data_IF_650651262714
#
_entry.id   IF_650651262714
#
_cell.length_a   1.000
_cell.length_b   1.000
_cell.length_c   1.000
_cell.angle_alpha   90.00
_cell.angle_beta   90.00
_cell.angle_gamma   90.00
#
_symmetry.space_group_name_H-M   'P 1'
#
loop_
_entity.id
_entity.type
_entity.pdbx_description
1 polymer ?
#
# COMPACT_ATOMS: atom_id res chain seq x y z
N UNK A 1 -7.53 5.99 -12.46
CA UNK A 1 -8.80 5.98 -11.21
C UNK A 1 -9.08 7.39 -10.51
N UNK A 2 -10.15 7.37 -10.18
CA UNK A 2 -10.19 9.20 -9.69
C UNK A 2 -10.88 8.70 -8.28
N UNK A 3 -10.43 9.69 -7.31
CA UNK A 3 -9.95 9.37 -5.90
C UNK A 3 -11.15 9.33 -4.94
N UNK A 4 -11.80 8.83 -3.85
CA UNK A 4 -13.01 9.17 -2.98
C UNK A 4 -12.43 10.71 -2.30
N UNK A 5 -11.46 11.40 -2.74
CA UNK A 5 -10.91 12.71 -1.70
C UNK A 5 -11.69 14.10 -2.28
N UNK A 6 -11.58 14.52 -1.82
CA UNK A 6 -11.90 16.65 -2.12
C UNK A 6 -10.27 17.31 -2.35
N UNK A 7 -10.21 17.90 -3.24
CA UNK A 7 -9.12 19.13 -3.27
C UNK A 7 -10.11 20.10 -2.71
N UNK A 8 -9.36 21.05 -1.99
CA UNK A 8 -10.20 22.46 -1.43
C UNK A 8 -11.89 22.41 -1.25
N UNK A 9 -12.18 21.18 -1.09
CA UNK A 9 -14.00 20.90 -0.71
C UNK A 9 -14.47 20.49 -1.81
N UNK A 10 -13.83 20.35 -2.80
CA UNK A 10 -14.22 20.03 -4.60
C UNK A 10 -13.99 18.36 -4.27
N UNK A 11 -15.00 17.27 -4.83
CA UNK A 11 -14.78 16.42 -4.45
C UNK A 11 -14.28 16.13 -6.31
N UNK A 12 -12.91 15.14 -5.94
CA UNK A 12 -12.49 14.63 -6.74
C UNK A 12 -13.26 13.83 -8.25
N UNK A 13 -14.34 12.87 -8.35
CA UNK A 13 -15.50 12.87 -8.75
C UNK A 13 -16.19 13.76 -9.41
N UNK A 14 -16.24 14.92 -9.18
CA UNK A 14 -16.92 15.86 -9.37
C UNK A 14 -15.84 17.20 -10.13
N UNK A 15 -14.73 16.62 -10.10
CA UNK A 15 -13.49 17.62 -10.30
C UNK A 15 -13.12 18.16 -11.78
N UNK A 16 -13.90 18.69 -12.45
CA UNK A 16 -13.75 18.48 -13.90
C UNK A 16 -12.22 19.74 -14.50
N UNK A 17 -11.95 20.21 -13.59
CA UNK A 17 -10.55 20.74 -13.73
C UNK A 17 -9.66 20.13 -13.77
N UNK A 18 -9.68 18.87 -12.93
CA UNK A 18 -8.55 18.37 -12.26
C UNK A 18 -8.62 17.34 -13.81
N UNK A 19 -9.93 16.66 -14.19
CA UNK A 19 -10.25 15.29 -14.86
C UNK A 19 -10.22 16.18 -16.52
N UNK A 20 -10.85 16.61 -16.66
CA UNK A 20 -10.51 17.17 -17.79
C UNK A 20 -10.00 18.60 -18.50
N UNK A 21 -9.62 19.15 -17.50
CA UNK A 21 -8.84 20.33 -17.54
C UNK A 21 -6.72 20.17 -17.25
N UNK A 22 -7.25 19.32 -16.45
CA UNK A 22 -5.14 19.06 -16.21
C UNK A 22 -5.60 17.79 -16.89
N UNK A 23 -5.94 16.58 -16.47
CA UNK A 23 -5.45 14.90 -16.79
C UNK A 23 -5.64 14.80 -18.58
N UNK A 24 -6.85 15.45 -19.18
CA UNK A 24 -7.11 15.07 -20.18
C UNK A 24 -6.65 16.36 -21.49
N UNK A 25 -6.76 17.19 -20.54
CA UNK A 25 -6.62 18.64 -22.01
C UNK A 25 -4.56 19.17 -21.66
N UNK A 26 -4.64 18.81 -20.52
CA UNK A 26 -2.93 19.59 -20.06
C UNK A 26 -2.07 17.97 -20.23
N UNK A 27 -1.90 17.06 -19.41
CA UNK A 27 -1.45 16.29 -19.40
C UNK A 27 -1.76 15.11 -20.89
N UNK A 28 -2.65 15.24 -22.17
CA UNK A 28 -2.90 14.85 -23.10
C UNK A 28 -3.73 13.72 -22.58
N UNK A 29 -4.18 12.95 -21.17
CA UNK A 29 -4.60 11.82 -21.18
C UNK A 29 -5.29 10.93 -22.28
N UNK A 30 -4.83 9.97 -22.98
CA UNK A 30 -5.71 9.44 -24.27
C UNK A 30 -6.36 8.06 -23.53
N UNK A 31 -6.00 7.61 -22.54
CA UNK A 31 -6.80 6.32 -22.28
C UNK A 31 -8.64 6.52 -21.90
N UNK A 32 -8.83 5.68 -20.88
CA UNK A 32 -10.08 5.89 -20.02
C UNK A 32 -10.19 6.81 -18.58
N UNK A 33 -11.04 7.15 -18.38
CA UNK A 33 -11.17 7.86 -16.80
C UNK A 33 -12.03 7.00 -15.81
N UNK A 34 -11.72 5.82 -15.23
CA UNK A 34 -12.77 5.28 -14.45
C UNK A 34 -12.54 5.73 -12.76
N UNK A 35 -14.09 5.93 -12.31
CA UNK A 35 -14.40 6.24 -10.97
C UNK A 35 -13.68 5.05 -10.23
N UNK A 36 -13.86 5.06 -8.62
CA UNK A 36 -13.76 4.25 -8.09
C UNK A 36 -15.12 3.52 -7.53
N UNK A 37 -15.21 2.59 -6.85
CA UNK A 37 -16.39 1.99 -6.55
C UNK A 37 -17.17 2.54 -5.25
N UNK A 38 -18.56 2.95 -5.90
CA UNK A 38 -19.26 3.73 -5.86
C UNK A 38 -19.20 5.27 -5.26
N UNK A 39 -17.61 5.60 -6.41
CA UNK A 39 -17.13 7.02 -6.30
C UNK A 39 -18.33 7.88 -6.63
N UNK A 40 -19.29 7.67 -7.58
CA UNK A 40 -20.05 8.85 -7.32
C UNK A 40 -21.36 9.00 -6.93
N UNK A 41 -21.72 8.42 -6.28
CA UNK A 41 -22.48 7.91 -4.94
C UNK A 41 -21.81 8.81 -3.60
N UNK A 42 -20.89 8.62 -3.46
CA UNK A 42 -19.98 9.40 -2.64
C UNK A 42 -20.02 10.52 -3.17
N UNK A 43 -19.73 11.64 -3.93
CA UNK A 43 -20.32 12.61 -4.22
C UNK A 43 -20.88 13.76 -3.37
N UNK A 44 -22.31 13.12 -2.59
CA UNK A 44 -22.86 13.89 -1.99
C UNK A 44 -23.41 13.61 -0.81
N UNK A 45 -23.58 13.45 0.08
CA UNK A 45 -23.76 13.33 1.99
C UNK A 45 -25.25 13.42 2.47
N UNK A 46 -25.64 12.39 2.36
CA UNK A 46 -25.31 10.94 2.71
C UNK A 46 -24.96 10.24 1.32
N UNK A 47 -23.84 9.72 1.08
CA UNK A 47 -23.92 9.04 -0.43
C UNK A 47 -25.08 8.63 -0.58
N UNK A 48 -25.32 8.69 -2.35
CA UNK A 48 -26.04 7.80 -3.01
C UNK A 48 -27.67 9.25 -2.86
N UNK A 49 -27.65 10.05 -2.08
CA UNK A 49 -28.91 10.68 -1.37
C UNK A 49 -29.75 11.83 -2.82
N UNK A 50 -28.55 11.99 -3.47
CA UNK A 50 -29.23 12.41 -5.57
C UNK A 50 -28.46 11.76 -6.35
N UNK A 51 -29.22 10.60 -6.26
CA UNK A 51 -28.23 9.58 -7.49
C UNK A 51 -27.99 10.09 -8.79
N UNK A 52 -29.63 11.21 -9.53
CA UNK A 52 -29.35 11.59 -10.40
C UNK A 52 -28.04 12.86 -10.53
N UNK A 53 -27.92 13.62 -9.58
CA UNK A 53 -27.18 14.68 -9.67
C UNK A 53 -25.92 13.92 -9.61
N UNK A 54 -25.24 12.77 -9.07
CA UNK A 54 -24.14 12.05 -8.73
C UNK A 54 -23.81 10.94 -10.08
N UNK A 55 -24.60 10.93 -11.31
CA UNK A 55 -24.45 10.53 -12.42
C UNK A 55 -24.37 11.82 -13.36
N UNK A 56 -25.14 12.83 -13.27
CA UNK A 56 -24.45 14.30 -13.76
C UNK A 56 -23.21 14.70 -13.69
N UNK A 57 -23.41 15.35 -12.61
CA UNK A 57 -22.04 15.67 -11.72
C UNK A 57 -20.82 14.34 -12.64
N UNK A 58 -20.33 13.45 -12.49
CA UNK A 58 -19.61 12.65 -12.26
C UNK A 58 -19.13 12.19 -14.01
N UNK A 59 -20.24 12.07 -15.05
CA UNK A 59 -20.27 12.12 -16.05
C UNK A 59 -19.67 13.96 -17.02
N UNK A 60 -20.13 14.63 -16.74
CA UNK A 60 -19.62 16.09 -16.82
C UNK A 60 -18.63 16.49 -16.31
N UNK A 61 -18.36 15.69 -15.00
CA UNK A 61 -16.51 15.76 -14.75
C UNK A 61 -15.66 14.64 -15.88
N UNK A 62 -15.96 14.17 -16.97
CA UNK A 62 -15.71 13.44 -17.90
C UNK A 62 -14.76 11.91 -17.10
N UNK A 63 -15.96 11.54 -16.16
CA UNK A 63 -15.40 10.15 -15.84
C UNK A 63 -16.07 9.40 -17.33
N UNK A 64 -15.31 8.47 -17.91
CA UNK A 64 -15.72 7.63 -19.00
C UNK A 64 -15.93 6.41 -18.80
N UNK A 65 -16.00 5.34 -17.74
CA UNK A 65 -15.81 4.44 -16.88
C UNK A 65 -16.46 4.51 -15.46
N UNK A 66 -17.46 4.38 -15.05
CA UNK A 66 -18.33 4.11 -13.80
C UNK A 66 -18.25 2.79 -12.97
N UNK A 67 -17.53 2.65 -11.91
CA UNK A 67 -17.50 1.62 -11.43
C UNK A 67 -18.41 1.34 -10.35
N UNK A 68 -19.61 0.60 -10.02
CA UNK A 68 -20.71 0.12 -10.12
C UNK A 68 -20.55 -0.93 -9.60
N UNK A 69 -20.94 -1.59 -7.70
CA UNK A 69 -21.15 -3.01 -7.47
C UNK A 69 -22.09 -4.11 -8.11
N UNK A 70 -23.28 -3.33 -7.83
CA UNK A 70 -24.66 -3.81 -7.69
C UNK A 70 -25.99 -3.40 -8.48
N UNK A 71 -26.35 -1.67 -8.51
CA UNK A 71 -27.29 -1.20 -8.94
C UNK A 71 -26.88 -0.27 -10.57
N UNK A 72 -26.97 -1.85 -11.05
CA UNK A 72 -26.51 -0.70 -12.86
C UNK A 72 -27.58 -0.33 -13.23
N UNK A 73 -28.53 -1.29 -13.61
CA UNK A 73 -30.01 -0.83 -14.11
C UNK A 73 -30.73 0.56 -13.69
N UNK A 74 -30.35 0.81 -12.42
CA UNK A 74 -30.39 2.06 -11.76
C UNK A 74 -29.63 3.54 -12.82
N UNK A 75 -28.21 3.23 -12.80
CA UNK A 75 -26.97 3.78 -13.20
C UNK A 75 -27.61 4.16 -15.19
N UNK A 76 -27.70 2.92 -15.70
CA UNK A 76 -28.14 3.04 -17.44
C UNK A 76 -29.31 3.43 -17.22
N UNK A 77 -30.76 3.89 -16.20
CA UNK A 77 -31.83 4.38 -16.87
C UNK A 77 -31.36 5.75 -16.34
N UNK A 78 -31.28 6.17 -15.26
CA UNK A 78 -30.64 7.80 -15.08
C UNK A 78 -30.19 8.34 -16.08
N UNK A 79 -28.54 7.62 -16.75
CA UNK A 79 -27.84 8.22 -17.51
C UNK A 79 -28.31 8.43 -18.99
N UNK A 80 -29.10 7.38 -19.41
CA UNK A 80 -30.30 7.22 -20.61
C UNK A 80 -31.29 8.70 -20.59
N UNK A 81 -31.70 8.95 -19.32
CA UNK A 81 -32.82 9.73 -18.98
C UNK A 81 -32.16 11.45 -19.05
N UNK A 82 -31.03 11.88 -18.51
CA UNK A 82 -29.94 12.55 -18.66
C UNK A 82 -29.70 12.91 -20.27
N UNK A 83 -29.22 12.19 -20.90
CA UNK A 83 -28.77 11.88 -22.30
C UNK A 83 -30.21 12.19 -22.93
N UNK A 84 -31.11 11.49 -23.13
CA UNK A 84 -32.50 12.01 -23.86
C UNK A 84 -32.99 13.17 -23.49
N UNK A 85 -33.18 14.10 -22.68
CA UNK A 85 -33.38 15.40 -22.22
C UNK A 85 -32.05 16.30 -22.34
N UNK A 86 -31.11 15.91 -23.38
CA UNK A 86 -30.18 17.06 -23.16
C UNK A 86 -29.64 17.03 -22.60
N UNK A 87 -29.48 16.93 -20.86
CA UNK A 87 -28.92 17.21 -20.08
C UNK A 87 -27.01 17.25 -19.76
N UNK A 88 -27.64 15.84 -20.65
CA UNK A 88 -25.78 15.44 -20.86
C UNK A 88 -25.71 15.22 -22.54
N UNK A 89 -24.98 15.96 -22.98
CA UNK A 89 -24.42 15.51 -24.92
C UNK A 89 -24.34 14.99 -25.23
N UNK A 90 -24.48 13.71 -26.32
CA UNK A 90 -24.31 12.68 -26.87
C UNK A 90 -23.01 13.13 -27.45
N UNK A 91 -22.00 13.49 -27.45
CA UNK A 91 -20.80 13.91 -28.11
C UNK A 91 -19.73 13.42 -26.14
N UNK A 92 -20.41 13.82 -25.36
CA UNK A 92 -19.62 13.45 -24.00
C UNK A 92 -19.63 11.57 -23.63
N UNK A 93 -20.53 11.43 -24.14
CA UNK A 93 -20.90 9.69 -24.49
C UNK A 93 -20.17 9.38 -24.86
N UNK A 94 -19.98 9.64 -26.75
CA UNK A 94 -19.05 9.38 -27.65
C UNK A 94 -17.60 9.69 -27.15
N UNK A 95 -17.31 10.83 -26.80
CA UNK A 95 -15.97 11.01 -26.14
C UNK A 95 -15.60 10.19 -24.92
N UNK A 96 -16.30 9.36 -24.69
CA UNK A 96 -16.34 7.96 -23.25
C UNK A 96 -15.76 6.99 -23.87
N UNK A 97 -17.11 6.31 -24.57
CA UNK A 97 -17.09 5.03 -25.10
C UNK A 97 -15.92 5.27 -26.34
N UNK A 98 -15.43 6.40 -27.00
CA UNK A 98 -14.31 6.17 -27.85
C UNK A 98 -12.88 5.55 -27.06
N UNK A 99 -13.10 6.11 -25.55
CA UNK A 99 -11.40 6.39 -24.96
C UNK A 99 -11.66 4.82 -24.02
N UNK A 100 -12.90 4.08 -23.82
CA UNK A 100 -12.92 2.42 -23.46
C UNK A 100 -12.70 1.89 -24.58
N UNK A 101 -13.39 1.99 -25.86
CA UNK A 101 -12.94 1.04 -27.11
C UNK A 101 -11.52 1.29 -27.69
N UNK A 102 -11.12 2.37 -27.78
CA UNK A 102 -9.47 2.44 -27.77
C UNK A 102 -8.82 1.88 -27.03
N UNK A 103 -8.70 1.30 -25.58
CA UNK A 103 -8.40 1.06 -24.79
C UNK A 103 -8.56 -0.37 -25.19
N UNK A 104 -9.25 -1.15 -25.26
CA UNK A 104 -9.69 -2.62 -25.75
C UNK A 104 -9.23 -2.99 -26.95
N UNK A 105 -9.25 -2.36 -28.20
CA UNK A 105 -8.12 -2.51 -29.06
C UNK A 105 -6.96 -2.43 -29.09
N UNK A 106 -6.62 -1.15 -28.48
CA UNK A 106 -4.92 -1.22 -28.19
C UNK A 106 -4.42 -2.56 -27.30
N UNK A 107 -5.22 -2.79 -26.71
CA UNK A 107 -4.89 -3.95 -25.83
C UNK A 107 -5.16 -5.40 -26.27
N UNK A 108 -5.60 -5.51 -27.48
CA UNK A 108 -6.20 -6.62 -28.50
C UNK A 108 -7.22 -7.80 -27.90
N UNK A 109 -8.18 -7.33 -27.66
CA UNK A 109 -9.15 -7.39 -26.51
C UNK A 109 -10.28 -7.79 -27.24
N UNK A 110 -10.28 -7.76 -28.40
CA UNK A 110 -11.56 -8.30 -29.66
C UNK A 110 -10.63 -8.82 -30.25
N UNK A 111 -9.72 -9.22 -30.53
CA UNK A 111 -8.38 -10.27 -31.40
C UNK A 111 -8.61 -11.44 -30.04
N UNK A 112 -8.17 -11.49 -29.47
CA UNK A 112 -8.00 -12.28 -27.86
C UNK A 112 -8.68 -12.24 -26.74
N UNK A 113 -10.47 -12.55 -26.99
CA UNK A 113 -11.36 -11.89 -26.03
C UNK A 113 -11.36 -13.35 -24.90
N UNK A 114 -10.66 -13.81 -24.71
CA UNK A 114 -10.82 -15.59 -24.21
C UNK A 114 -9.71 -16.02 -23.54
N UNK A 115 -9.49 -16.30 -21.98
CA UNK A 115 -8.75 -16.28 -21.41
C UNK A 115 -7.43 -17.44 -21.87
N UNK A 116 -5.90 -17.01 -21.49
CA UNK A 116 -5.74 -18.55 -22.77
C UNK A 116 -5.19 -19.17 -21.05
N UNK A 117 -5.76 -20.36 -21.36
CA UNK A 117 -5.66 -21.38 -20.04
C UNK A 117 -4.28 -22.04 -19.55
N UNK A 118 -3.25 -21.99 -20.90
CA UNK A 118 -1.79 -21.92 -20.96
C UNK A 118 -1.01 -21.51 -19.83
N UNK A 119 -1.97 -20.47 -19.68
CA UNK A 119 -0.90 -19.08 -18.29
C UNK A 119 -1.53 -20.25 -16.80
N UNK A 120 -1.94 -21.06 -16.72
CA UNK A 120 -2.63 -21.24 -15.23
C UNK A 120 -1.72 -21.47 -14.10
N UNK A 121 0.18 -22.16 -15.16
CA UNK A 121 0.80 -22.37 -14.33
C UNK A 121 1.57 -20.90 -14.08
N UNK A 122 1.48 -19.55 -14.51
CA UNK A 122 2.27 -18.75 -13.69
C UNK A 122 1.71 -17.98 -12.75
N UNK A 123 0.22 -18.97 -12.01
CA UNK A 123 -0.23 -18.33 -10.90
C UNK A 123 0.75 -18.99 -9.67
N UNK A 124 1.12 -18.23 -8.83
CA UNK A 124 2.28 -18.72 -7.63
C UNK A 124 3.40 -19.54 -8.51
N UNK A 125 3.79 -19.18 -9.95
CA UNK A 125 5.05 -19.47 -10.51
C UNK A 125 6.74 -19.65 -9.81
N UNK A 126 7.15 -20.28 -9.50
CA UNK A 126 8.47 -20.32 -8.93
C UNK A 126 9.59 -19.10 -9.27
N UNK A 127 9.70 -18.94 -10.72
CA UNK A 127 10.44 -17.48 -10.89
C UNK A 127 9.37 -16.37 -10.33
N UNK A 128 8.15 -16.44 -10.28
CA UNK A 128 7.56 -14.91 -9.55
C UNK A 128 7.93 -14.88 -8.25
N UNK A 129 8.13 -16.34 -7.61
CA UNK A 129 8.47 -16.32 -6.15
C UNK A 129 9.59 -15.50 -6.07
N UNK A 130 10.42 -16.47 -6.86
CA UNK A 130 12.24 -15.71 -6.53
C UNK A 130 12.52 -14.45 -7.31
N UNK A 131 11.73 -13.77 -8.21
CA UNK A 131 11.63 -12.47 -8.35
C UNK A 131 10.64 -11.84 -7.04
N UNK A 132 10.06 -12.09 -6.40
CA UNK A 132 9.16 -11.75 -5.26
C UNK A 132 10.19 -11.87 -3.95
N UNK A 133 10.83 -12.96 -3.56
CA UNK A 133 11.73 -13.49 -2.97
C UNK A 133 13.34 -12.49 -2.87
N UNK A 134 13.68 -11.62 -4.68
CA UNK A 134 14.84 -10.88 -4.57
C UNK A 134 14.48 -9.28 -4.35
N UNK A 135 12.88 -9.29 -4.37
CA UNK A 135 12.40 -8.11 -3.79
C UNK A 135 12.80 -8.11 -2.02
N UNK A 136 12.63 -9.14 -1.65
CA UNK A 136 12.70 -9.60 0.05
C UNK A 136 14.42 -10.05 0.69
N UNK A 137 14.61 -11.42 0.01
CA UNK A 137 16.02 -12.25 -0.50
C UNK A 137 16.55 -13.39 0.58
N UNK A 138 16.77 -14.30 -0.22
CA UNK A 138 17.05 -15.85 -0.06
C UNK A 138 17.35 -16.39 1.60
N UNK A 139 17.94 -17.32 2.18
CA UNK A 139 18.46 -17.44 3.31
C UNK A 139 19.98 -18.76 3.22
N UNK A 140 21.04 -19.00 3.55
CA UNK A 140 21.41 -20.44 4.19
C UNK A 140 21.70 -20.22 5.73
N UNK A 141 21.49 -20.77 6.62
CA UNK A 141 21.74 -20.44 8.05
C UNK A 141 22.73 -22.21 7.90
N UNK A 142 23.83 -21.70 9.03
CA UNK A 142 24.68 -22.89 9.30
C UNK A 142 23.96 -24.27 9.64
N UNK A 143 24.36 -25.64 9.47
CA UNK A 143 23.25 -26.54 10.11
C UNK A 143 23.39 -26.62 11.98
N UNK A 144 24.47 -26.18 12.44
CA UNK A 144 24.77 -26.40 13.98
C UNK A 144 23.95 -25.16 14.50
N UNK A 145 23.18 -24.20 13.86
CA UNK A 145 22.50 -23.51 14.37
C UNK A 145 21.12 -23.93 14.83
N UNK A 146 21.18 -24.17 16.87
CA UNK A 146 20.12 -24.21 17.22
C UNK A 146 19.10 -22.87 17.09
N UNK A 147 17.96 -23.61 16.41
CA UNK A 147 16.49 -22.33 16.70
C UNK A 147 15.40 -22.99 17.64
N UNK A 148 14.88 -22.06 18.44
CA UNK A 148 14.07 -22.00 19.20
C UNK A 148 13.16 -21.04 19.01
N UNK A 149 11.66 -21.45 18.39
CA UNK A 149 10.61 -20.76 18.44
C UNK A 149 9.55 -20.52 19.38
N UNK A 150 9.58 -19.27 20.09
CA UNK A 150 8.14 -19.23 21.01
C UNK A 150 7.35 -17.59 20.68
N UNK A 151 6.38 -18.21 20.89
CA UNK A 151 5.22 -17.01 20.66
C UNK A 151 5.59 -16.17 22.08
N UNK A 152 5.63 -15.16 22.18
CA UNK A 152 5.37 -14.04 23.19
C UNK A 152 6.69 -14.46 24.43
N UNK A 153 7.46 -14.68 24.44
CA UNK A 153 8.23 -14.83 25.55
C UNK A 153 7.94 -14.23 26.65
N UNK A 154 8.17 -14.76 27.58
CA UNK A 154 8.83 -13.62 29.27
C UNK A 154 9.68 -13.82 29.22
N UNK A 155 10.63 -12.70 30.01
CA UNK A 155 11.96 -12.16 30.08
C UNK A 155 12.28 -13.66 31.20
N UNK A 156 11.97 -14.17 31.59
CA UNK A 156 12.08 -15.75 32.43
C UNK A 156 12.96 -16.78 31.26
N UNK A 157 11.66 -16.70 30.70
CA UNK A 157 11.89 -17.80 29.64
C UNK A 157 14.06 -17.25 29.00
N UNK A 158 14.00 -16.27 28.06
CA UNK A 158 14.77 -15.64 27.63
C UNK A 158 15.92 -15.83 28.92
N UNK A 159 16.14 -15.74 29.51
CA UNK A 159 17.88 -15.53 30.63
C UNK A 159 17.69 -16.71 30.99
N UNK A 160 16.53 -17.93 31.10
CA UNK A 160 17.16 -19.14 31.37
C UNK A 160 17.28 -20.16 30.64
N UNK A 161 17.45 -19.96 29.42
CA UNK A 161 17.73 -20.33 28.27
C UNK A 161 19.21 -20.21 27.05
N UNK A 162 19.48 -19.05 28.23
CA UNK A 162 21.19 -18.84 27.41
C UNK A 162 21.21 -18.68 25.74
N UNK A 163 20.60 -17.82 25.34
CA UNK A 163 20.65 -17.51 23.86
C UNK A 163 22.19 -16.88 23.86
N UNK A 164 22.22 -16.92 22.58
CA UNK A 164 23.08 -15.78 22.04
C UNK A 164 22.65 -14.74 21.65
N UNK A 165 21.69 -14.44 20.67
CA UNK A 165 21.03 -13.57 20.08
C UNK A 165 19.48 -13.88 19.87
N UNK A 166 18.57 -13.21 19.68
CA UNK A 166 16.63 -13.54 19.72
C UNK A 166 16.84 -12.33 18.58
N UNK A 167 15.77 -13.31 17.17
CA UNK A 167 14.81 -11.97 16.44
C UNK A 167 13.79 -11.98 17.16
N UNK A 168 13.11 -11.04 16.91
CA UNK A 168 11.77 -10.65 16.97
C UNK A 168 11.06 -9.85 16.47
N UNK A 169 9.89 -10.44 15.87
CA UNK A 169 9.17 -10.11 14.99
C UNK A 169 7.66 -9.77 15.35
N UNK A 170 7.44 -8.55 15.25
CA UNK A 170 6.76 -7.77 15.73
C UNK A 170 5.84 -6.72 14.20
N UNK A 171 4.74 -6.51 14.42
CA UNK A 171 3.80 -5.70 13.36
C UNK A 171 2.92 -5.19 13.25
N UNK A 172 2.53 -4.56 12.59
CA UNK A 172 0.87 -4.22 12.78
C UNK A 172 -0.02 -5.17 12.24
N UNK A 173 -1.52 -5.42 12.40
CA UNK A 173 -2.55 -6.41 11.78
C UNK A 173 -3.10 -5.82 10.23
N UNK A 174 -3.20 -6.76 9.33
CA UNK A 174 -3.58 -6.46 7.80
C UNK A 174 -4.88 -5.44 8.33
N UNK A 175 -4.69 -4.26 7.21
CA UNK A 175 -5.50 -3.44 7.58
C UNK A 175 -5.87 -3.24 5.98
N UNK A 176 -6.98 -2.73 5.71
CA UNK A 176 -7.62 -1.90 4.33
C UNK A 176 -8.04 -0.64 3.86
N UNK A 177 -8.09 0.85 3.27
CA UNK A 177 -8.54 1.66 3.26
C UNK A 177 -9.08 2.54 4.63
N UNK A 178 -9.91 2.36 5.20
CA UNK A 178 -10.89 3.47 6.03
C UNK A 178 -10.40 2.42 7.57
N UNK A 179 -10.22 1.24 7.77
CA UNK A 179 -9.43 0.51 8.63
C UNK A 179 -8.37 0.28 8.81
N UNK A 180 -7.27 1.25 7.78
CA UNK A 180 -6.11 1.21 8.50
C UNK A 180 -5.73 3.01 9.39
N UNK A 181 -6.75 3.41 9.38
CA UNK A 181 -6.80 4.87 9.93
C UNK A 181 -6.65 4.84 11.48
N UNK A 182 -5.53 5.02 11.86
CA UNK A 182 -4.67 5.32 13.42
C UNK A 182 -4.27 6.36 13.63
N UNK A 183 -4.78 7.41 14.08
CA UNK A 183 -4.24 8.54 15.48
C UNK A 183 -2.98 8.50 16.05
N UNK A 184 -2.65 7.51 17.17
CA UNK A 184 -1.54 6.75 17.22
C UNK A 184 -0.48 5.85 16.86
N UNK A 185 -0.67 5.38 15.83
CA UNK A 185 0.19 4.85 15.30
C UNK A 185 1.27 3.76 16.07
N UNK A 186 0.61 3.01 17.02
CA UNK A 186 1.49 2.45 18.07
C UNK A 186 1.07 0.43 17.54
N UNK A 187 2.29 0.05 17.18
CA UNK A 187 1.87 -1.49 17.03
C UNK A 187 1.40 -2.05 18.40
N UNK A 188 0.07 -3.10 17.96
CA UNK A 188 -0.64 -3.59 19.32
C UNK A 188 0.31 -4.60 20.32
N UNK A 189 0.05 -4.95 21.15
CA UNK A 189 0.21 -5.61 22.10
C UNK A 189 -0.05 -7.18 21.33
N UNK A 190 0.73 -7.70 22.14
CA UNK A 190 1.99 -7.85 23.05
C UNK A 190 3.35 -7.49 22.30
N UNK A 191 3.52 -6.79 21.15
CA UNK A 191 4.68 -6.38 20.42
C UNK A 191 5.87 -5.54 21.67
N UNK A 192 5.01 -4.17 22.03
CA UNK A 192 5.92 -3.23 23.09
C UNK A 192 6.73 -3.87 23.96
N UNK A 193 5.35 -5.36 24.69
CA UNK A 193 5.58 -6.24 25.76
C UNK A 193 7.29 -7.17 25.56
N UNK A 194 6.81 -7.84 24.28
CA UNK A 194 7.85 -8.65 23.58
C UNK A 194 9.40 -7.99 23.46
N UNK A 195 9.37 -7.35 22.74
CA UNK A 195 10.61 -6.12 22.48
C UNK A 195 10.76 -5.66 24.11
N UNK A 196 10.19 -5.27 25.13
CA UNK A 196 10.77 -5.04 25.99
C UNK A 196 11.71 -6.55 26.70
N UNK A 197 10.77 -7.51 27.13
CA UNK A 197 11.42 -8.95 27.78
C UNK A 197 12.36 -9.42 26.91
N UNK A 198 12.31 -9.36 25.85
CA UNK A 198 13.92 -9.82 24.74
C UNK A 198 15.02 -9.31 24.79
N UNK A 199 14.83 -8.07 24.61
CA UNK A 199 15.84 -7.05 24.45
C UNK A 199 16.65 -6.44 26.04
N UNK A 200 15.79 -6.60 26.94
CA UNK A 200 16.25 -6.49 28.03
C UNK A 200 16.36 -7.43 28.88
N UNK A 201 16.88 -8.59 28.04
CA UNK A 201 17.63 -9.87 28.62
C UNK A 201 18.95 -10.81 27.72
N UNK A 202 18.52 -10.29 25.72
CA UNK A 202 20.01 -11.02 25.03
C UNK A 202 19.82 -9.95 23.84
N UNK A 203 20.95 -10.14 23.40
CA UNK A 203 20.81 -9.33 22.28
C UNK A 203 20.18 -9.40 20.97
N UNK A 204 19.13 -8.73 20.60
CA UNK A 204 18.31 -8.26 19.80
C UNK A 204 18.20 -7.16 18.45
N UNK A 205 17.62 -8.41 17.14
CA UNK A 205 17.04 -7.71 16.02
C UNK A 205 15.63 -7.97 15.97
N UNK A 206 15.07 -6.54 16.15
CA UNK A 206 14.13 -6.17 16.18
C UNK A 206 13.68 -5.96 14.71
N UNK A 207 12.46 -6.60 14.50
CA UNK A 207 11.73 -6.89 12.77
C UNK A 207 10.31 -6.12 12.65
N UNK A 208 10.27 -5.22 12.46
CA UNK A 208 9.27 -4.10 12.19
C UNK A 208 8.63 -4.33 10.88
N UNK A 209 6.41 -5.23 10.69
CA UNK A 209 6.00 -5.47 10.06
C UNK A 209 5.15 -4.02 9.90
N UNK A 210 5.14 -3.62 8.98
CA UNK A 210 4.26 -2.06 9.01
C UNK A 210 3.70 -1.79 7.76
N UNK A 211 2.55 -1.01 7.12
CA UNK A 211 1.93 -0.57 6.28
C UNK A 211 2.97 1.25 6.21
N UNK A 212 3.41 1.77 7.41
CA UNK A 212 3.82 2.89 7.29
C UNK A 212 4.81 3.03 8.88
N UNK A 213 5.65 4.06 8.68
CA UNK A 213 6.48 4.17 10.14
C UNK A 213 5.02 4.22 11.09
N UNK A 214 6.11 3.38 12.52
CA UNK A 214 4.72 3.40 13.74
C UNK A 214 5.87 3.90 14.66
N UNK A 215 5.14 3.95 15.87
CA UNK A 215 5.43 4.70 16.95
C UNK A 215 7.02 3.46 17.64
N UNK A 216 7.98 3.82 17.35
CA UNK A 216 9.12 2.79 17.84
C UNK A 216 9.87 3.56 18.63
N UNK A 217 10.19 4.90 18.92
CA UNK A 217 11.06 5.65 19.57
C UNK A 217 11.28 5.45 21.24
N UNK A 218 10.41 4.99 21.70
CA UNK A 218 10.48 4.26 23.22
C UNK A 218 11.43 2.61 23.36
N UNK A 219 11.44 2.31 22.50
CA UNK A 219 11.99 0.67 22.60
C UNK A 219 13.60 1.47 21.80
N UNK A 220 13.70 2.09 20.78
CA UNK A 220 15.24 2.04 20.24
C UNK A 220 16.48 1.94 21.40
N UNK A 221 16.66 2.28 22.47
CA UNK A 221 17.39 2.04 23.22
C UNK A 221 17.98 1.08 23.42
N UNK A 222 16.59 0.03 23.75
CA UNK A 222 17.05 -1.40 24.27
C UNK A 222 17.51 -2.31 22.81
N UNK A 223 17.57 -1.93 21.88
CA UNK A 223 17.35 -2.65 20.84
C UNK A 223 18.41 -2.71 20.07
N UNK A 224 19.80 -3.93 19.51
CA UNK A 224 20.93 -3.60 19.02
C UNK A 224 20.59 -3.76 17.32
N UNK A 225 19.61 -3.97 17.02
CA UNK A 225 19.20 -3.88 15.07
C UNK A 225 18.07 -3.71 15.21
N UNK A 226 17.65 -2.77 14.14
CA UNK A 226 16.10 -2.01 14.12
C UNK A 226 15.88 -2.57 12.93
N UNK A 227 15.17 -3.51 12.54
CA UNK A 227 14.69 -3.57 10.60
C UNK A 227 13.51 -3.49 10.11
N UNK A 228 13.41 -2.16 9.60
CA UNK A 228 12.16 -2.13 8.74
C UNK A 228 11.45 -2.49 7.77
N UNK A 229 10.59 -3.59 7.87
CA UNK A 229 10.59 -4.84 6.70
C UNK A 229 9.36 -4.33 6.12
N UNK A 230 8.47 -3.37 6.26
CA UNK A 230 7.57 -3.04 5.72
C UNK A 230 6.38 -4.36 5.86
N UNK A 231 5.36 -4.55 4.61
CA UNK A 231 4.88 -5.50 3.96
C UNK A 231 5.14 -6.30 3.02
N UNK A 232 5.93 -7.47 3.50
CA UNK A 232 6.92 -8.27 2.63
C UNK A 232 6.31 -8.89 1.88
N UNK A 233 5.32 -9.40 1.55
CA UNK A 233 4.26 -10.18 0.78
C UNK A 233 4.92 -11.75 1.06
N UNK A 234 4.88 -12.96 0.46
CA UNK A 234 4.74 -14.28 0.76
C UNK A 234 6.25 -14.77 1.08
N UNK A 235 7.33 -13.64 0.10
CA UNK A 235 8.62 -14.69 0.34
C UNK A 235 9.55 -14.25 2.10
N UNK A 236 8.46 -14.97 2.82
CA UNK A 236 9.81 -14.00 4.25
C UNK A 236 10.88 -14.37 4.51
N UNK A 237 11.31 -15.85 3.63
CA UNK A 237 12.90 -15.99 3.77
C UNK A 237 13.41 -14.82 3.02
N UNK A 238 13.30 -14.37 2.66
CA UNK A 238 13.88 -12.87 2.43
C UNK A 238 14.47 -11.66 3.30
N UNK A 239 13.45 -11.93 4.41
CA UNK A 239 14.24 -10.81 5.95
C UNK A 239 15.29 -11.47 6.13
N UNK A 240 15.42 -12.96 5.83
CA UNK A 240 16.64 -13.73 6.10
C UNK A 240 17.93 -13.72 5.37
N UNK A 241 18.23 -13.25 4.35
CA UNK A 241 19.34 -13.06 3.41
C UNK A 241 20.84 -11.80 4.25
N UNK A 242 19.62 -11.08 4.36
CA UNK A 242 19.98 -9.88 4.61
C UNK A 242 20.42 -9.59 6.35
N UNK A 243 19.86 -10.57 7.37
CA UNK A 243 20.10 -10.76 8.60
C UNK A 243 21.74 -11.76 8.93
N UNK A 244 21.74 -12.85 7.92
CA UNK A 244 22.68 -13.99 8.08
C UNK A 244 23.86 -13.75 7.24
N UNK A 245 23.60 -11.98 6.20
CA UNK A 245 24.81 -11.87 5.38
C UNK A 245 24.87 -13.00 3.92
N UNK A 246 24.18 -13.18 3.45
CA UNK A 246 24.16 -14.02 2.13
C UNK A 246 24.04 -12.43 1.39
N UNK A 247 23.11 -11.39 1.53
CA UNK A 247 23.41 -10.27 1.21
C UNK A 247 23.36 -9.26 1.89
N UNK A 248 24.17 -7.83 1.51
CA UNK A 248 24.17 -6.49 1.98
C UNK A 248 22.25 -5.49 2.16
N UNK A 249 22.55 -5.12 3.54
CA UNK A 249 21.42 -4.04 3.48
C UNK A 249 21.53 -3.07 2.54
N UNK A 250 20.51 -2.83 1.92
CA UNK A 250 20.79 -1.28 1.10
C UNK A 250 19.71 -0.71 0.79
N UNK A 251 18.68 -1.35 1.75
CA UNK A 251 17.26 -0.43 1.76
C UNK A 251 17.85 1.17 2.24
N UNK A 252 17.27 1.72 1.74
CA UNK A 252 16.41 3.62 2.36
C UNK A 252 15.34 3.96 2.28
N UNK A 253 14.86 4.39 3.41
CA UNK A 253 13.32 4.93 4.46
C UNK A 253 13.04 5.83 2.96
N UNK A 254 11.32 5.21 2.32
CA UNK A 254 10.79 5.89 1.34
C UNK A 254 10.27 6.97 2.01
N UNK A 255 10.05 6.66 3.53
CA UNK A 255 9.61 7.80 4.35
C UNK A 255 9.64 8.77 5.61
N UNK A 256 9.70 9.49 5.89
CA UNK A 256 10.10 10.01 7.22
C UNK A 256 9.91 9.05 8.19
N UNK A 257 10.76 9.06 9.40
CA UNK A 257 10.07 8.15 10.85
C UNK A 257 9.64 9.18 11.32
N UNK A 258 9.10 9.38 12.28
CA UNK A 258 8.44 10.79 13.25
C UNK A 258 8.86 9.97 14.48
N UNK A 259 9.30 11.17 15.74
CA UNK A 259 9.78 10.81 16.84
C UNK A 259 8.57 9.92 17.83
N UNK A 260 7.54 11.73 17.52
CA UNK A 260 6.17 11.23 17.98
C UNK A 260 4.91 11.59 17.19
N UNK A 261 3.46 10.84 17.16
CA UNK A 261 2.73 11.39 16.50
C UNK A 261 1.90 12.70 16.42
N UNK A 262 2.35 13.46 17.21
CA UNK A 262 2.25 15.03 17.19
C UNK A 262 3.29 16.06 16.42
N UNK A 263 3.67 15.17 15.58
CA UNK A 263 4.96 15.99 15.12
C UNK A 263 4.39 15.74 13.19
N UNK A 264 3.09 15.14 13.16
CA UNK A 264 2.13 15.28 11.45
C UNK A 264 1.52 16.20 11.89
N UNK A 265 1.06 16.66 10.47
CA UNK A 265 2.14 16.41 9.19
C UNK A 265 3.60 16.57 9.20
N UNK A 266 4.35 15.84 8.99
CA UNK A 266 6.14 16.03 8.78
C UNK A 266 6.70 15.08 7.55
N UNK A 267 7.21 15.98 6.10
CA UNK A 267 7.81 15.46 5.18
C UNK A 267 9.35 15.98 4.86
N UNK A 268 10.01 15.67 4.28
CA UNK A 268 11.59 16.13 4.12
C UNK A 268 11.15 17.08 3.22
N UNK A 269 12.00 18.46 3.69
CA UNK A 269 11.97 19.74 3.25
C UNK A 269 10.99 20.80 4.12
N UNK A 270 9.73 20.32 4.72
CA UNK A 270 9.01 20.77 6.10
C UNK A 270 10.25 21.83 6.86
N UNK A 271 9.97 23.10 7.43
CA UNK A 271 10.58 23.63 8.68
C UNK A 271 10.69 23.47 9.41
N UNK A 272 9.26 22.54 9.87
CA UNK A 272 10.13 21.59 11.72
C UNK A 272 10.03 20.79 11.15
N UNK A 273 11.35 19.96 10.35
CA UNK A 273 11.58 18.96 10.08
C UNK A 273 12.82 18.05 11.16
N UNK A 274 11.98 17.76 12.29
CA UNK A 274 12.60 16.92 13.01
C UNK A 274 12.21 15.24 13.14
N UNK A 275 13.22 14.64 12.22
CA UNK A 275 12.63 13.16 12.30
C UNK A 275 13.35 12.48 13.41
N UNK A 276 12.79 11.44 13.80
CA UNK A 276 13.41 9.57 14.38
C UNK A 276 14.36 9.33 13.27
N UNK A 277 13.79 9.34 12.05
CA UNK A 277 14.85 8.82 11.04
C UNK A 277 14.57 9.01 9.83
N UNK A 278 15.35 10.20 9.30
CA UNK A 278 15.28 11.24 7.97
C UNK A 278 14.96 10.26 6.46
N UNK A 279 14.38 10.50 5.72
CA UNK A 279 13.65 10.42 4.46
C UNK A 279 15.09 10.07 4.12
N UNK A 280 15.30 8.94 3.21
CA UNK A 280 16.50 8.46 2.50
C UNK A 280 17.12 7.91 3.85
N UNK A 281 17.32 7.58 5.09
CA UNK A 281 17.74 7.27 5.85
C UNK A 281 18.14 5.38 5.96
N UNK A 282 19.01 4.56 5.73
CA UNK A 282 19.44 3.18 6.07
C UNK A 282 20.34 3.33 6.14
N UNK A 283 21.08 2.25 6.86
CA UNK A 283 22.40 1.50 7.36
C UNK A 283 22.68 0.58 6.33
N UNK A 284 23.54 0.33 6.04
CA UNK A 284 24.16 -0.87 4.87
C UNK A 284 25.40 -1.92 5.48
N UNK A 285 25.10 -3.11 5.16
CA UNK A 285 25.87 -4.04 5.06
C UNK A 285 26.78 -4.67 3.81
N UNK A 286 27.80 -5.47 4.05
CA UNK A 286 28.75 -6.29 3.17
C UNK A 286 28.24 -7.64 3.31
N UNK A 287 28.05 -8.49 2.16
CA UNK A 287 27.82 -9.33 1.99
C UNK A 287 29.11 -10.50 3.60
N UNK A 288 28.67 -11.53 3.80
CA UNK A 288 29.65 -12.23 4.75
C UNK A 288 30.38 -13.17 3.48
N UNK A 289 29.93 -13.51 2.37
CA UNK A 289 30.17 -14.30 1.83
C UNK A 289 31.12 -13.85 0.09
N UNK A 290 31.51 -12.57 0.47
CA UNK A 290 31.90 -11.58 -0.87
C UNK A 290 33.10 -11.74 -0.85
N UNK A 291 34.10 -12.93 -1.33
CA UNK A 291 35.29 -13.45 -1.82
C UNK A 291 34.96 -14.75 -3.12
#
# INVERSE_FOLDING_TARGET
MVSYSSWNGVKMHANRDLVTGFLKNTLRFRGFVISDWEGIDRITSPPHANYSYSIQAGINADIDLVMLPYNYTEFISGLTFLVKNKIIPMSRIDAAVKRILRVKFVMGLFEEPLADLSLVNQLGSQEHRELAREAVRKITADPKTQLVYKENPDAEFVKSNNFSYAIVVVGEHPYAKTYGYSLNLTIPDPAPTTITNVCGAVKCVVIVISGHPVVIQPYVASIDVLVAAWLLGTEGQGVADVLFGDYGFTGKLSRTWFKTVDQLPMNVGDAHYDPLFPFGFGLTTTPTNAN
#
